data_IF_420826238652
#
_entry.id   IF_420826238652
#
_cell.length_a   1.000
_cell.length_b   1.000
_cell.length_c   1.000
_cell.angle_alpha   90.00
_cell.angle_beta   90.00
_cell.angle_gamma   90.00
#
_symmetry.space_group_name_H-M   'P 1'
#
loop_
_entity.id
_entity.type
_entity.pdbx_description
1 polymer ?
#
# COMPACT_ATOMS: atom_id res chain seq x y z
N UNK A 1 -18.50 -25.62 9.52
CA UNK A 1 -17.82 -25.41 10.30
C UNK A 1 -18.30 -24.45 11.92
N UNK A 2 -19.08 -24.98 13.00
CA UNK A 2 -18.84 -23.50 13.25
C UNK A 2 -18.36 -23.28 13.94
N UNK A 3 -18.92 -21.73 14.78
CA UNK A 3 -18.54 -20.93 15.91
C UNK A 3 -17.02 -21.71 16.94
N UNK A 4 -15.95 -21.65 17.04
CA UNK A 4 -14.96 -22.84 18.01
C UNK A 4 -15.77 -22.12 19.55
N UNK A 5 -15.55 -23.67 20.21
CA UNK A 5 -15.91 -23.14 22.03
C UNK A 5 -14.49 -22.45 22.37
N UNK A 6 -14.87 -21.93 23.46
CA UNK A 6 -14.19 -21.29 24.16
C UNK A 6 -12.85 -22.11 24.65
N UNK A 7 -13.08 -23.08 25.21
CA UNK A 7 -11.78 -23.77 25.04
C UNK A 7 -10.69 -24.04 24.08
N UNK A 8 -11.37 -24.06 22.97
CA UNK A 8 -10.82 -24.02 21.53
C UNK A 8 -10.14 -22.65 21.42
N UNK A 9 -10.71 -21.73 21.76
CA UNK A 9 -10.15 -20.05 21.13
C UNK A 9 -9.13 -20.26 22.20
N UNK A 10 -9.18 -20.46 24.00
CA UNK A 10 -7.86 -20.29 24.62
C UNK A 10 -6.90 -20.91 24.27
N UNK A 11 -6.94 -22.57 23.80
CA UNK A 11 -5.78 -23.04 23.31
C UNK A 11 -5.42 -22.54 22.20
N UNK A 12 -5.92 -22.30 21.30
CA UNK A 12 -5.61 -21.09 19.71
C UNK A 12 -4.54 -20.05 20.21
N UNK A 13 -5.08 -19.08 21.10
CA UNK A 13 -4.96 -17.95 21.60
C UNK A 13 -3.24 -18.07 22.17
N UNK A 14 -3.19 -19.08 22.86
CA UNK A 14 -2.45 -19.77 23.17
C UNK A 14 -1.31 -19.87 22.81
N UNK A 15 -1.67 -20.98 21.85
CA UNK A 15 -0.41 -21.14 20.67
C UNK A 15 -0.21 -20.02 20.35
N UNK A 16 -0.93 -19.54 19.22
CA UNK A 16 -0.65 -18.28 18.66
C UNK A 16 0.13 -17.53 18.73
N UNK A 17 0.32 -16.89 20.14
CA UNK A 17 0.68 -15.74 20.96
C UNK A 17 2.31 -16.19 20.94
N UNK A 18 2.42 -17.64 20.98
CA UNK A 18 3.97 -17.94 21.28
C UNK A 18 4.57 -17.14 19.79
N UNK A 19 4.11 -17.43 18.92
CA UNK A 19 4.35 -17.43 17.10
C UNK A 19 4.42 -15.73 17.06
N UNK A 20 3.50 -14.87 17.58
CA UNK A 20 3.20 -13.59 17.30
C UNK A 20 4.58 -13.27 17.83
N UNK A 21 4.93 -13.56 19.54
CA UNK A 21 6.26 -13.01 19.73
C UNK A 21 7.35 -13.52 19.05
N UNK A 22 6.89 -14.37 18.74
CA UNK A 22 8.47 -14.47 17.67
C UNK A 22 8.69 -13.30 16.90
N UNK A 23 7.47 -13.31 15.88
CA UNK A 23 7.65 -12.04 15.21
C UNK A 23 8.40 -11.24 15.87
N UNK A 24 7.80 -10.53 17.13
CA UNK A 24 8.35 -9.06 17.89
C UNK A 24 9.68 -8.98 17.83
N UNK A 25 9.92 -10.44 18.49
CA UNK A 25 11.27 -10.59 19.06
C UNK A 25 12.58 -10.79 18.00
N UNK A 26 12.12 -11.21 16.49
CA UNK A 26 12.90 -11.45 15.35
C UNK A 26 13.10 -9.84 14.86
N UNK A 27 12.26 -9.05 15.30
CA UNK A 27 11.98 -8.13 14.76
C UNK A 27 11.75 -8.19 12.92
N UNK A 28 10.99 -8.90 12.76
CA UNK A 28 10.42 -9.49 11.42
C UNK A 28 9.21 -8.49 11.22
N UNK A 29 8.47 -8.07 11.96
CA UNK A 29 7.74 -6.83 11.92
C UNK A 29 8.44 -5.68 12.23
N UNK A 30 8.78 -4.56 11.92
CA UNK A 30 9.76 -3.66 12.01
C UNK A 30 8.55 -2.24 12.95
N UNK A 31 9.00 -2.03 14.36
CA UNK A 31 8.17 -0.95 14.62
C UNK A 31 7.05 -1.93 15.59
N UNK A 32 6.97 -3.04 15.44
CA UNK A 32 6.22 -3.88 16.74
C UNK A 32 7.15 -3.95 17.63
N UNK A 33 6.75 -3.63 18.94
CA UNK A 33 7.16 -4.53 19.99
C UNK A 33 6.81 -5.21 20.85
N UNK A 34 6.98 -6.40 21.38
CA UNK A 34 6.36 -7.09 22.37
C UNK A 34 5.51 -6.49 23.49
N UNK A 35 5.86 -5.15 24.03
CA UNK A 35 5.25 -4.37 24.72
C UNK A 35 3.88 -3.75 23.91
N UNK A 36 4.21 -3.14 22.90
CA UNK A 36 2.96 -3.01 22.07
C UNK A 36 1.32 -3.95 21.98
N UNK A 37 2.76 -5.40 21.09
CA UNK A 37 1.69 -6.21 21.78
C UNK A 37 0.67 -6.66 22.85
N UNK A 38 1.13 -6.75 24.09
CA UNK A 38 0.91 -6.77 25.23
C UNK A 38 -0.01 -5.87 25.62
N UNK A 39 0.09 -4.59 25.31
CA UNK A 39 -0.70 -3.53 26.10
C UNK A 39 -2.10 -3.57 24.94
N UNK A 40 -1.28 -4.00 23.49
CA UNK A 40 -3.39 -3.82 22.23
C UNK A 40 -4.01 -4.99 23.01
N UNK A 41 -3.15 -6.23 23.16
CA UNK A 41 -4.28 -7.63 23.03
C UNK A 41 -4.78 -7.78 24.53
N UNK A 42 -3.61 -7.28 25.88
CA UNK A 42 -4.41 -7.74 26.86
C UNK A 42 -5.02 -6.24 27.10
N UNK A 43 -4.63 -5.15 27.37
CA UNK A 43 -5.64 -3.78 26.97
C UNK A 43 -6.92 -3.90 26.51
N UNK A 44 -6.89 -4.53 25.46
CA UNK A 44 -8.28 -4.05 24.27
C UNK A 44 -8.78 -5.42 24.94
N UNK A 45 -8.49 -6.58 24.47
CA UNK A 45 -9.38 -7.45 24.71
C UNK A 45 -9.38 -8.83 25.76
N UNK A 46 -10.05 -8.06 26.77
CA UNK A 46 -10.57 -9.07 28.30
C UNK A 46 -10.37 -10.42 28.06
N UNK A 47 -11.80 -10.83 26.94
CA UNK A 47 -12.48 -12.23 27.17
C UNK A 47 -12.07 -12.86 26.07
N UNK A 48 -11.91 -14.56 26.21
CA UNK A 48 -11.53 -14.85 25.40
C UNK A 48 -11.28 -14.85 23.51
N UNK A 49 -12.87 -14.79 23.18
CA UNK A 49 -13.22 -14.27 22.05
C UNK A 49 -12.71 -13.32 21.31
N UNK A 50 -12.75 -12.46 22.07
CA UNK A 50 -11.75 -11.38 21.59
C UNK A 50 -10.33 -11.35 21.20
N UNK A 51 -9.98 -11.95 22.24
CA UNK A 51 -8.25 -12.54 22.20
C UNK A 51 -7.94 -13.38 21.08
N UNK A 52 -8.95 -14.64 20.74
CA UNK A 52 -9.33 -15.84 19.57
C UNK A 52 -9.11 -14.71 18.25
N UNK A 53 -9.95 -13.79 18.61
CA UNK A 53 -10.41 -12.90 17.08
C UNK A 53 -9.16 -12.15 16.36
N UNK A 54 -8.89 -11.60 17.30
CA UNK A 54 -7.65 -10.29 17.31
C UNK A 54 -6.18 -11.23 16.63
N UNK A 55 -6.08 -12.10 17.26
CA UNK A 55 -4.99 -12.60 16.98
C UNK A 55 -5.27 -13.18 15.62
N UNK A 56 -6.30 -13.50 15.63
CA UNK A 56 -6.55 -14.79 13.98
C UNK A 56 -6.61 -13.82 13.34
N UNK A 57 -6.93 -12.59 12.97
CA UNK A 57 -6.61 -11.19 12.13
C UNK A 57 -5.15 -10.65 12.09
N UNK A 58 -4.60 -10.42 13.38
CA UNK A 58 -2.86 -10.38 13.11
C UNK A 58 -2.13 -11.02 12.33
N UNK A 59 -2.58 -12.62 12.80
CA UNK A 59 -1.64 -13.50 12.18
C UNK A 59 -2.06 -13.75 10.72
N UNK A 60 -2.89 -12.68 10.16
CA UNK A 60 -3.09 -12.80 8.85
C UNK A 60 -3.18 -11.57 7.99
N UNK A 61 -2.37 -10.94 9.02
CA UNK A 61 -2.25 -9.53 8.42
C UNK A 61 -0.88 -9.48 7.46
N UNK A 62 -0.85 -8.43 6.41
CA UNK A 62 0.51 -8.45 5.24
C UNK A 62 1.35 -7.38 6.04
N UNK A 63 2.33 -7.65 6.07
CA UNK A 63 3.57 -6.97 6.18
C UNK A 63 4.34 -6.54 5.49
N UNK A 64 5.17 -5.28 4.73
CA UNK A 64 5.69 -4.98 3.80
C UNK A 64 6.95 -4.33 4.64
N UNK A 65 8.06 -5.19 4.58
CA UNK A 65 8.83 -4.20 5.33
C UNK A 65 9.40 -2.92 4.10
N UNK A 66 10.94 -2.40 4.87
CA UNK A 66 11.54 -1.15 3.75
C UNK A 66 12.48 -1.88 2.60
N UNK A 67 12.62 -3.02 2.22
CA UNK A 67 13.15 -4.12 1.50
C UNK A 67 12.12 -4.45 0.87
N UNK A 68 10.83 -5.03 0.76
CA UNK A 68 9.86 -5.52 0.13
C UNK A 68 9.16 -4.30 -0.49
N UNK A 69 9.27 -2.84 0.45
CA UNK A 69 8.75 -1.68 -0.53
C UNK A 69 9.80 -0.96 -1.79
N UNK A 70 11.26 -1.10 -1.46
CA UNK A 70 12.04 -1.08 -2.36
C UNK A 70 11.66 -1.90 -3.82
N UNK A 71 11.70 -3.50 -3.15
CA UNK A 71 11.59 -4.30 -4.56
C UNK A 71 10.79 -4.03 -5.05
N UNK A 72 9.39 -3.93 -4.68
CA UNK A 72 8.07 -3.25 -5.52
C UNK A 72 8.51 -2.24 -6.14
N UNK A 73 8.84 -0.96 -5.35
CA UNK A 73 9.40 0.24 -6.50
C UNK A 73 10.22 -0.19 -7.57
N UNK A 74 11.32 -0.98 -7.41
CA UNK A 74 12.30 -1.56 -8.62
C UNK A 74 10.73 -2.39 -9.39
N UNK A 75 10.53 -3.04 -9.00
CA UNK A 75 9.79 -4.37 -10.20
C UNK A 75 8.96 -3.44 -10.31
N UNK A 76 8.02 -2.38 -10.27
CA UNK A 76 7.31 -1.28 -10.94
C UNK A 76 7.54 -0.36 -12.28
N UNK A 77 9.21 0.54 -12.04
CA UNK A 77 9.72 1.03 -12.56
C UNK A 77 10.44 -0.12 -13.97
N UNK A 78 11.08 -1.17 -13.73
CA UNK A 78 12.13 -1.94 -14.36
C UNK A 78 11.74 -3.25 -15.00
N UNK A 79 10.21 -3.59 -14.56
CA UNK A 79 9.67 -4.83 -15.05
C UNK A 79 8.18 -3.98 -15.83
N UNK A 80 7.36 -3.39 -14.88
CA UNK A 80 6.24 -3.11 -15.26
C UNK A 80 6.44 -2.30 -16.67
N UNK A 81 7.40 -0.80 -15.87
CA UNK A 81 6.81 0.20 -16.78
C UNK A 81 8.21 -0.08 -18.24
N UNK A 82 8.95 -0.49 -17.81
CA UNK A 82 10.26 0.09 -18.59
C UNK A 82 10.59 -1.45 -19.99
N UNK A 83 10.49 -2.41 -18.68
CA UNK A 83 10.34 -4.09 -19.10
C UNK A 83 9.06 -4.97 -20.10
N UNK A 84 8.48 -3.76 -19.64
CA UNK A 84 7.15 -3.99 -21.02
C UNK A 84 7.14 -3.54 -22.36
N UNK A 85 7.55 -2.45 -22.37
CA UNK A 85 8.15 -1.61 -23.49
C UNK A 85 9.43 -2.58 -24.01
N UNK A 86 10.24 -2.58 -23.32
CA UNK A 86 11.14 -3.57 -24.32
C UNK A 86 10.82 -4.48 -25.08
N UNK A 87 10.04 -5.35 -24.23
CA UNK A 87 9.71 -6.48 -24.84
C UNK A 87 8.72 -6.34 -25.59
N UNK A 88 7.80 -5.16 -25.77
CA UNK A 88 6.76 -5.15 -27.15
C UNK A 88 7.68 -4.63 -28.07
N UNK A 89 8.78 -3.64 -27.92
CA UNK A 89 9.47 -3.83 -28.94
C UNK A 89 10.43 -4.96 -29.49
N UNK A 90 11.06 -5.67 -29.14
CA UNK A 90 11.48 -6.99 -29.17
C UNK A 90 10.82 -7.81 -29.86
N UNK A 91 9.01 -8.12 -29.51
CA UNK A 91 8.77 -8.51 -29.82
C UNK A 91 7.93 -8.04 -31.35
N UNK A 92 7.50 -7.33 -31.71
CA UNK A 92 7.18 -6.42 -32.69
C UNK A 92 8.72 -6.17 -33.91
N UNK A 93 9.88 -6.06 -33.43
CA UNK A 93 11.09 -6.50 -34.41
C UNK A 93 11.57 -7.16 -34.47
N UNK A 94 11.04 -8.59 -33.57
CA UNK A 94 11.33 -10.71 -33.81
C UNK A 94 12.67 -10.43 -33.36
N UNK A 95 13.33 -9.74 -32.73
CA UNK A 95 14.36 -9.51 -32.31
C UNK A 95 14.89 -9.83 -31.23
N UNK A 96 14.73 -11.68 -30.98
CA UNK A 96 14.77 -12.37 -29.86
C UNK A 96 16.01 -12.29 -29.05
N UNK A 97 17.18 -12.39 -29.83
CA UNK A 97 18.66 -12.37 -29.39
C UNK A 97 19.44 -10.94 -29.37
N UNK A 98 18.78 -10.51 -28.06
CA UNK A 98 19.66 -9.28 -27.75
C UNK A 98 20.54 -9.33 -26.93
N UNK A 99 21.89 -9.22 -26.64
CA UNK A 99 22.24 -9.31 -25.98
C UNK A 99 22.14 -8.41 -24.42
N UNK A 100 22.65 -8.62 -23.21
CA UNK A 100 22.24 -8.74 -21.94
C UNK A 100 22.43 -7.21 -21.74
N UNK A 101 23.95 -6.69 -21.92
CA UNK A 101 24.94 -5.53 -21.82
C UNK A 101 23.79 -4.37 -22.72
N UNK A 102 23.20 -5.25 -23.92
CA UNK A 102 22.31 -3.95 -24.78
C UNK A 102 21.54 -3.40 -24.38
N UNK A 103 20.40 -4.27 -23.39
CA UNK A 103 19.03 -4.37 -22.91
C UNK A 103 19.53 -3.43 -21.69
N UNK A 104 20.43 -3.24 -21.00
CA UNK A 104 20.86 -3.21 -19.88
C UNK A 104 21.21 -1.42 -20.02
N UNK A 105 21.65 -1.35 -21.33
CA UNK A 105 22.31 0.13 -21.59
C UNK A 105 21.22 0.90 -22.18
N UNK A 106 19.84 -0.18 -22.83
CA UNK A 106 18.41 0.77 -23.45
C UNK A 106 17.68 0.62 -22.05
N UNK A 107 17.65 0.14 -21.09
CA UNK A 107 17.05 0.23 -19.91
C UNK A 107 17.36 1.35 -19.06
N UNK A 108 19.13 1.31 -19.19
CA UNK A 108 19.27 3.04 -18.06
C UNK A 108 19.27 4.21 -19.09
N UNK A 109 19.02 4.12 -20.27
CA UNK A 109 18.60 5.19 -21.17
C UNK A 109 17.11 6.08 -20.99
N UNK A 110 16.28 4.67 -21.18
CA UNK A 110 15.01 4.75 -20.57
C UNK A 110 14.72 5.58 -19.19
N UNK A 111 15.63 5.70 -18.04
CA UNK A 111 15.31 5.69 -16.60
C UNK A 111 16.01 7.23 -16.96
N UNK A 112 16.73 7.58 -17.83
CA UNK A 112 17.29 9.08 -17.66
C UNK A 112 16.53 10.01 -18.40
N UNK A 113 15.25 9.55 -19.34
CA UNK A 113 14.42 10.17 -19.77
C UNK A 113 12.87 9.60 -18.74
N UNK A 114 13.22 9.46 -17.45
CA UNK A 114 11.74 9.48 -16.98
C UNK A 114 12.08 10.57 -15.78
N UNK A 115 10.80 11.37 -15.19
CA UNK A 115 10.62 12.34 -14.47
C UNK A 115 9.58 11.65 -13.38
N UNK A 116 10.38 11.10 -12.34
CA UNK A 116 9.37 10.98 -10.84
C UNK A 116 9.00 12.26 -10.38
N UNK A 117 7.66 12.14 -10.03
CA UNK A 117 6.80 13.18 -9.33
C UNK A 117 6.04 12.24 -7.97
N UNK A 118 6.43 12.90 -6.65
CA UNK A 118 5.53 12.18 -5.49
C UNK A 118 4.00 12.65 -5.55
N UNK A 119 3.48 11.73 -5.17
CA UNK A 119 1.54 12.54 -5.22
C UNK A 119 1.40 12.65 -4.05
N UNK A 120 1.63 14.08 -3.57
CA UNK A 120 1.19 15.36 -2.64
C UNK A 120 -0.25 15.43 -1.99
N UNK A 121 -0.42 15.58 -0.72
CA UNK A 121 -1.68 15.91 -0.61
C UNK A 121 -2.04 17.35 -0.19
N UNK A 122 -0.72 18.03 1.01
CA UNK A 122 -0.87 19.11 1.55
C UNK A 122 0.55 19.87 1.68
N UNK A 123 1.66 18.81 0.75
CA UNK A 123 3.11 19.49 0.59
C UNK A 123 3.85 19.58 2.17
N UNK A 124 3.41 18.14 2.82
CA UNK A 124 3.96 18.17 3.92
C UNK A 124 5.41 17.43 3.57
N UNK A 125 6.25 17.80 4.74
CA UNK A 125 7.71 16.76 4.45
C UNK A 125 7.53 15.55 4.68
N UNK A 126 6.57 15.14 5.62
CA UNK A 126 6.39 14.27 6.28
C UNK A 126 5.17 12.78 5.61
N UNK A 127 4.74 13.28 4.16
CA UNK A 127 3.79 12.43 3.01
C UNK A 127 4.91 11.07 2.64
N UNK A 128 3.41 10.21 2.47
CA UNK A 128 4.62 8.98 2.34
C UNK A 128 5.47 9.12 0.89
N UNK A 129 4.97 9.89 -0.18
CA UNK A 129 5.41 10.41 -1.46
C UNK A 129 6.73 10.57 -1.37
N UNK A 130 7.09 11.44 -0.82
CA UNK A 130 8.53 11.87 -0.13
C UNK A 130 9.54 10.73 0.61
N UNK A 131 9.33 9.56 1.27
CA UNK A 131 9.71 8.53 1.35
C UNK A 131 10.09 7.70 -0.14
N UNK A 132 9.20 7.64 -0.54
CA UNK A 132 8.93 7.18 -1.65
C UNK A 132 10.72 7.84 -2.98
N UNK A 133 10.42 9.04 -3.08
CA UNK A 133 11.33 9.67 -3.53
C UNK A 133 12.65 9.46 -3.15
N UNK A 134 13.03 9.38 -1.85
CA UNK A 134 13.68 8.88 -1.11
C UNK A 134 14.44 7.56 -1.25
N UNK A 135 13.64 6.90 -1.61
CA UNK A 135 14.51 5.52 -2.08
C UNK A 135 14.50 5.29 -3.14
N UNK A 136 13.98 5.83 -4.45
CA UNK A 136 14.63 6.29 -5.64
C UNK A 136 15.79 6.82 -5.89
N UNK A 137 16.34 7.54 -5.48
CA UNK A 137 17.48 8.25 -5.06
C UNK A 137 18.54 7.64 -4.30
N UNK A 138 18.64 7.30 -3.26
CA UNK A 138 19.32 6.51 -2.22
C UNK A 138 19.35 5.05 -2.49
N UNK A 139 18.57 4.34 -2.55
CA UNK A 139 18.21 2.61 -2.96
C UNK A 139 18.64 2.22 -4.60
N UNK A 140 17.75 3.39 -5.11
CA UNK A 140 18.01 2.53 -6.71
C UNK A 140 18.42 3.75 -7.65
N UNK A 141 19.38 4.27 -6.99
CA UNK A 141 20.31 5.40 -7.70
C UNK A 141 19.88 6.09 -8.73
N UNK A 142 18.95 6.38 -8.86
CA UNK A 142 18.09 7.20 -9.51
C UNK A 142 18.70 8.62 -9.57
N UNK A 143 18.92 9.39 -10.34
CA UNK A 143 19.33 10.89 -10.61
C UNK A 143 18.29 11.74 -9.58
N UNK A 144 19.19 12.50 -9.25
CA UNK A 144 18.29 13.60 -8.05
C UNK A 144 17.71 14.70 -9.05
N UNK A 145 17.87 15.19 -10.29
CA UNK A 145 17.46 15.50 -11.20
C UNK A 145 16.49 14.47 -12.26
N UNK A 146 15.90 13.60 -11.99
CA UNK A 146 15.24 12.73 -12.43
C UNK A 146 13.79 13.22 -11.00
N UNK A 147 14.08 13.25 -10.20
CA UNK A 147 12.54 13.64 -9.84
C UNK A 147 12.64 14.96 -8.79
N UNK A 148 11.04 15.15 -8.84
CA UNK A 148 10.75 17.04 -9.06
C UNK A 148 9.41 16.98 -8.59
N UNK A 149 8.84 18.00 -7.49
CA UNK A 149 7.70 18.38 -7.28
C UNK A 149 7.02 18.79 -8.58
N UNK A 150 5.44 18.62 -8.41
CA UNK A 150 4.58 18.71 -9.66
C UNK A 150 4.80 20.38 -9.64
N UNK A 151 4.94 21.65 -8.98
CA UNK A 151 4.63 22.48 -9.17
C UNK A 151 6.15 23.24 -9.68
N UNK A 152 7.50 22.89 -9.31
CA UNK A 152 8.36 22.96 -9.79
C UNK A 152 8.36 22.19 -11.14
N UNK A 153 7.97 21.71 -12.02
CA UNK A 153 8.03 21.41 -13.36
C UNK A 153 7.65 22.33 -13.94
N UNK A 154 8.95 23.00 -15.07
CA UNK A 154 9.14 23.54 -16.25
C UNK A 154 8.76 23.29 -17.44
N UNK A 155 8.34 23.91 -18.55
CA UNK A 155 8.17 23.03 -19.57
C UNK A 155 9.28 22.48 -20.70
N UNK A 156 10.34 23.07 -20.15
CA UNK A 156 11.79 22.48 -20.68
C UNK A 156 12.48 21.53 -20.40
N UNK A 157 11.63 20.88 -18.90
CA UNK A 157 11.83 19.78 -18.60
C UNK A 157 10.95 18.51 -19.25
N UNK A 158 10.21 18.82 -19.72
CA UNK A 158 8.88 17.97 -20.38
C UNK A 158 9.62 18.26 -22.09
N UNK A 159 10.53 18.55 -22.51
CA UNK A 159 11.40 18.61 -23.55
C UNK A 159 12.54 17.09 -23.82
N UNK A 160 13.19 17.34 -22.91
CA UNK A 160 14.01 15.51 -22.73
C UNK A 160 13.29 14.31 -22.15
N UNK A 161 12.43 14.53 -21.96
CA UNK A 161 11.56 13.31 -21.20
C UNK A 161 10.65 12.39 -22.16
N UNK A 162 10.67 10.99 -21.70
CA UNK A 162 9.36 9.90 -22.54
C UNK A 162 8.45 10.41 -21.58
N UNK A 163 8.69 10.05 -20.28
CA UNK A 163 7.60 9.38 -18.89
C UNK A 163 7.63 10.69 -18.25
N UNK A 164 6.64 10.96 -17.18
CA UNK A 164 6.43 11.11 -16.24
C UNK A 164 5.63 9.85 -15.00
N UNK A 165 6.67 9.61 -13.59
CA UNK A 165 5.64 8.38 -13.12
C UNK A 165 5.37 9.58 -11.96
N UNK A 166 4.13 9.40 -11.86
CA UNK A 166 3.69 10.02 -10.37
C UNK A 166 4.14 8.91 -9.03
N UNK A 167 4.43 9.17 -7.97
CA UNK A 167 5.44 7.54 -7.04
C UNK A 167 4.31 7.58 -5.57
N UNK A 168 3.46 6.60 -5.53
CA UNK A 168 2.72 6.58 -4.10
C UNK A 168 3.28 5.59 -3.28
N UNK A 169 2.96 5.20 -2.05
CA UNK A 169 3.34 4.27 -1.30
C UNK A 169 2.02 3.42 -1.54
N UNK A 170 1.32 3.84 -1.71
CA UNK A 170 -0.56 2.81 -1.87
C UNK A 170 -1.46 3.45 -2.08
N UNK A 171 -2.42 2.85 -2.83
CA UNK A 171 -3.75 3.77 -3.02
C UNK A 171 -4.96 2.48 -2.22
N UNK A 172 -5.72 3.62 -1.87
CA UNK A 172 -7.02 2.49 -1.23
C UNK A 172 -7.90 3.26 -2.09
N UNK A 173 -9.02 4.51 -1.78
CA UNK A 173 -10.34 5.07 -2.32
C UNK A 173 -9.57 5.34 -3.63
N UNK A 174 -8.43 5.92 -3.46
CA UNK A 174 -7.92 6.86 -5.14
C UNK A 174 -8.39 8.17 -5.25
N UNK A 175 -9.55 9.01 -4.03
CA UNK A 175 -9.65 10.40 -4.07
C UNK A 175 -8.34 11.15 -3.90
N UNK A 176 -7.58 10.38 -3.44
CA UNK A 176 -6.81 11.61 -3.59
C UNK A 176 -5.81 11.70 -4.58
N UNK A 177 -5.48 10.43 -5.65
CA UNK A 177 -5.21 10.26 -6.72
C UNK A 177 -5.49 11.15 -7.76
N UNK A 178 -7.08 10.91 -8.00
CA UNK A 178 -8.00 11.95 -8.36
C UNK A 178 -7.95 13.36 -8.53
N UNK A 179 -8.05 13.84 -7.22
CA UNK A 179 -7.83 14.85 -7.14
C UNK A 179 -6.31 15.85 -7.63
N UNK A 180 -5.52 15.09 -7.37
CA UNK A 180 -4.03 15.61 -7.49
C UNK A 180 -4.39 15.34 -9.12
N UNK A 181 -4.81 14.37 -9.91
CA UNK A 181 -4.57 14.39 -11.58
C UNK A 181 -5.48 15.27 -11.87
N UNK A 182 -6.64 15.76 -11.53
CA UNK A 182 -7.75 16.44 -12.24
C UNK A 182 -7.30 18.01 -11.39
N UNK A 183 -6.82 18.38 -10.61
CA UNK A 183 -6.80 19.61 -10.38
C UNK A 183 -5.48 20.46 -9.83
N UNK A 184 -4.48 19.59 -9.46
CA UNK A 184 -2.84 20.00 -8.68
C UNK A 184 -2.52 19.76 -9.75
N UNK A 185 -2.28 18.64 -10.62
CA UNK A 185 -1.19 18.16 -12.15
C UNK A 185 -1.76 18.59 -12.87
N UNK A 186 -3.12 19.20 -13.30
CA UNK A 186 -3.62 19.47 -14.75
C UNK A 186 -2.29 20.29 -15.98
N UNK A 187 -2.06 20.93 -15.07
CA UNK A 187 -1.14 22.03 -16.22
C UNK A 187 -0.02 21.26 -16.70
N UNK A 188 0.41 20.95 -15.62
CA UNK A 188 1.39 20.12 -16.08
C UNK A 188 1.24 18.95 -17.15
N UNK A 189 -0.07 18.22 -16.72
CA UNK A 189 -0.45 17.23 -17.47
C UNK A 189 -1.11 17.61 -18.81
N UNK A 190 -1.60 18.44 -18.92
CA UNK A 190 -1.81 19.24 -20.52
C UNK A 190 -0.65 19.48 -21.30
N UNK A 191 0.71 20.14 -20.71
CA UNK A 191 1.41 20.33 -21.48
C UNK A 191 2.56 18.82 -21.50
N UNK A 192 2.09 17.72 -20.46
CA UNK A 192 3.08 16.69 -20.93
C UNK A 192 2.15 16.03 -22.12
N UNK A 193 0.96 15.61 -22.27
CA UNK A 193 0.64 15.58 -23.65
C UNK A 193 0.24 15.51 -24.50
N UNK A 194 0.76 17.42 -24.51
CA UNK A 194 0.82 17.70 -25.70
C UNK A 194 1.73 17.65 -26.21
N UNK A 195 2.90 17.71 -25.35
CA UNK A 195 4.63 16.93 -26.18
C UNK A 195 5.19 15.62 -25.79
N UNK A 196 3.59 14.59 -26.26
CA UNK A 196 3.45 13.68 -26.23
C UNK A 196 4.34 12.58 -25.06
N UNK A 197 4.40 12.92 -23.85
CA UNK A 197 4.83 12.06 -22.78
C UNK A 197 3.99 11.54 -22.15
N UNK A 198 4.38 10.01 -22.16
CA UNK A 198 3.36 9.43 -21.23
C UNK A 198 3.43 9.20 -19.52
N UNK A 199 2.25 9.24 -19.03
CA UNK A 199 1.83 9.87 -17.85
C UNK A 199 1.45 7.95 -17.09
N UNK A 200 2.19 8.03 -15.55
CA UNK A 200 2.19 6.91 -15.00
C UNK A 200 2.15 6.75 -13.90
N UNK A 201 0.84 6.65 -12.93
CA UNK A 201 0.48 6.19 -11.34
C UNK A 201 1.37 4.64 -11.34
N UNK A 202 2.47 5.27 -10.75
CA UNK A 202 2.87 3.65 -9.56
C UNK A 202 2.88 3.97 -8.20
N UNK A 203 1.90 2.62 -7.67
CA UNK A 203 1.54 2.63 -6.46
C UNK A 203 1.87 1.42 -6.32
N UNK A 204 2.54 1.00 -4.93
CA UNK A 204 3.49 -0.29 -4.53
C UNK A 204 2.60 -0.86 -3.86
N UNK A 205 1.54 -0.55 -2.94
CA UNK A 205 0.49 -1.38 -2.96
C UNK A 205 -1.48 -0.93 -3.32
N UNK A 206 -2.13 -1.77 -3.93
CA UNK A 206 -3.51 -1.33 -4.07
C UNK A 206 -4.43 -2.18 -3.89
N UNK A 207 -5.37 -1.90 -3.97
CA UNK A 207 -6.87 -2.87 -3.85
C UNK A 207 -7.41 -2.64 -5.75
N UNK A 208 -6.44 -3.94 -6.60
CA UNK A 208 -7.35 -3.49 -7.71
C UNK A 208 -8.98 -2.80 -8.44
N UNK A 209 -9.67 -3.98 -7.68
CA UNK A 209 -10.67 -3.21 -8.24
C UNK A 209 -10.66 -1.46 -8.34
N UNK A 210 -10.60 -0.68 -7.09
CA UNK A 210 -11.26 0.44 -6.69
C UNK A 210 -10.41 1.45 -8.40
N UNK A 211 -9.10 0.57 -8.64
CA UNK A 211 -7.86 1.78 -9.73
C UNK A 211 -9.02 1.38 -10.96
N UNK A 212 -9.53 0.27 -11.08
CA UNK A 212 -10.19 -0.18 -12.55
C UNK A 212 -11.36 0.85 -12.15
N UNK A 213 -12.13 0.67 -11.60
CA UNK A 213 -13.36 1.73 -11.32
C UNK A 213 -12.75 3.30 -11.96
N UNK A 214 -11.97 3.62 -11.30
CA UNK A 214 -11.45 5.31 -11.35
C UNK A 214 -11.13 5.13 -13.33
N UNK A 215 -10.62 4.65 -13.59
CA UNK A 215 -10.02 4.33 -14.70
C UNK A 215 -11.08 4.24 -15.83
N UNK A 216 -12.36 3.39 -15.40
CA UNK A 216 -13.61 3.09 -16.51
C UNK A 216 -14.40 3.87 -16.10
N UNK A 217 -14.56 4.76 -15.43
CA UNK A 217 -15.59 6.31 -15.20
C UNK A 217 -15.01 7.44 -16.02
N UNK A 218 -13.28 7.38 -16.78
CA UNK A 218 -13.18 8.77 -17.68
C UNK A 218 -12.40 9.47 -16.28
N UNK A 219 -11.99 9.28 -15.30
CA UNK A 219 -11.75 10.44 -14.39
C UNK A 219 -10.02 10.43 -14.60
N UNK A 220 -9.84 9.40 -15.00
CA UNK A 220 -8.28 9.13 -15.09
C UNK A 220 -7.76 8.88 -16.51
N UNK A 221 -8.85 9.64 -17.41
CA UNK A 221 -8.06 9.58 -18.74
C UNK A 221 -6.77 9.96 -19.03
N UNK A 222 -5.84 9.45 -20.23
CA UNK A 222 -4.81 9.70 -20.28
C UNK A 222 -3.48 9.23 -18.89
N UNK A 223 -3.92 9.05 -17.60
CA UNK A 223 -2.83 8.01 -16.91
C UNK A 223 -3.35 6.74 -17.12
N UNK A 224 -1.91 5.96 -16.77
CA UNK A 224 -1.49 4.79 -16.84
C UNK A 224 -1.49 4.40 -15.65
N UNK A 225 -1.85 3.58 -15.07
CA UNK A 225 -1.92 2.67 -13.24
C UNK A 225 -1.28 1.44 -13.47
N UNK A 226 -0.04 1.74 -12.40
CA UNK A 226 0.47 0.79 -12.40
C UNK A 226 0.38 0.42 -10.96
N UNK A 227 0.17 -0.92 -10.11
CA UNK A 227 0.31 -1.37 -8.74
C UNK A 227 1.06 -2.31 -8.76
N UNK A 228 1.95 -2.25 -8.02
CA UNK A 228 3.07 -3.31 -7.99
C UNK A 228 2.61 -4.72 -7.15
N UNK A 229 2.00 -4.44 -6.10
CA UNK A 229 0.96 -5.50 -5.46
C UNK A 229 -0.49 -5.47 -5.22
N UNK A 230 -1.28 -6.43 -5.56
CA UNK A 230 -2.48 -6.28 -5.57
C UNK A 230 -3.32 -6.71 -5.11
N UNK A 231 -3.84 -6.26 -4.27
CA UNK A 231 -4.88 -6.46 -3.24
C UNK A 231 -6.30 -6.81 -4.00
N UNK A 232 -6.76 -8.05 -3.45
CA UNK A 232 -7.95 -8.67 -4.05
C UNK A 232 -8.96 -8.95 -2.99
N UNK A 233 -10.34 -9.10 -3.31
CA UNK A 233 -11.46 -9.45 -2.42
C UNK A 233 -10.77 -10.80 -1.07
N UNK A 234 -10.56 -11.63 -1.58
CA UNK A 234 -9.61 -12.35 -0.67
C UNK A 234 -8.91 -11.94 0.43
N UNK A 235 -8.21 -10.69 0.54
CA UNK A 235 -7.12 -9.86 1.31
C UNK A 235 -8.22 -9.34 2.22
N UNK A 236 -9.58 -9.26 1.84
CA UNK A 236 -10.23 -8.51 2.89
C UNK A 236 -10.71 -9.35 4.37
N UNK A 237 -10.83 -8.61 5.16
CA UNK A 237 -10.99 -9.33 6.76
C UNK A 237 -12.10 -9.79 6.25
N UNK A 238 -13.46 -9.13 6.23
CA UNK A 238 -14.87 -9.61 6.04
C UNK A 238 -15.00 -9.91 4.81
N UNK A 239 -14.39 -11.26 3.81
CA UNK A 239 -14.85 -11.73 2.95
C UNK A 239 -14.90 -12.81 2.82
N UNK A 240 -15.73 -13.56 2.09
CA UNK A 240 -16.10 -14.94 2.20
C UNK A 240 -15.00 -15.62 1.87
N UNK A 241 -14.32 -14.60 0.63
CA UNK A 241 -13.02 -15.61 -0.24
C UNK A 241 -11.83 -15.68 0.63
N UNK A 242 -11.97 -15.03 1.54
CA UNK A 242 -10.63 -15.27 2.94
C UNK A 242 -10.42 -16.51 3.38
N UNK A 243 -9.15 -16.55 3.74
CA UNK A 243 -8.93 -18.10 4.52
C UNK A 243 -8.76 -17.66 6.14
N UNK A 244 -9.17 -16.65 6.40
CA UNK A 244 -8.81 -16.51 7.86
C UNK A 244 -9.89 -16.63 8.71
N UNK A 245 -11.25 -16.79 8.22
CA UNK A 245 -12.36 -17.68 8.91
C UNK A 245 -12.68 -19.56 8.49
N UNK A 246 -12.49 -19.96 9.41
CA UNK A 246 -13.07 -21.41 8.80
C UNK A 246 -14.71 -21.75 8.74
N UNK A 247 -15.28 -20.51 8.59
CA UNK A 247 -17.12 -20.34 8.29
C UNK A 247 -17.26 -18.82 8.24
N UNK A 248 -18.62 -18.98 7.26
CA UNK A 248 -19.21 -17.87 7.21
C UNK A 248 -20.03 -17.46 8.67
N UNK A 249 -20.60 -19.11 9.26
CA UNK A 249 -20.94 -18.17 10.93
C UNK A 249 -19.57 -17.53 11.75
N UNK A 250 -18.49 -18.43 11.46
CA UNK A 250 -17.37 -17.71 12.12
C UNK A 250 -17.03 -16.24 11.97
N UNK A 251 -17.14 -15.87 11.05
CA UNK A 251 -17.26 -14.85 10.34
C UNK A 251 -17.91 -13.17 10.61
N UNK A 252 -18.96 -14.11 10.72
CA UNK A 252 -20.08 -13.55 11.37
C UNK A 252 -20.43 -13.27 12.73
N UNK A 253 -20.14 -13.90 13.25
CA UNK A 253 -19.35 -14.03 14.62
C UNK A 253 -18.38 -12.47 14.71
N UNK A 254 -17.20 -12.55 14.25
CA UNK A 254 -16.42 -11.72 14.32
C UNK A 254 -16.69 -10.48 14.10
N UNK A 255 -17.78 -10.36 12.97
CA UNK A 255 -18.16 -9.12 11.98
C UNK A 255 -19.35 -8.63 13.63
N UNK A 256 -19.94 -8.57 14.32
CA UNK A 256 -20.58 -8.88 15.42
C UNK A 256 -19.93 -8.27 16.48
N UNK A 257 -18.84 -9.10 17.00
CA UNK A 257 -17.78 -8.57 17.96
C UNK A 257 -17.23 -7.16 17.51
N UNK A 258 -16.89 -7.03 16.46
CA UNK A 258 -16.28 -5.87 16.09
C UNK A 258 -16.78 -4.76 15.98
N UNK A 259 -18.28 -4.98 15.40
CA UNK A 259 -19.06 -3.88 15.30
C UNK A 259 -19.62 -3.42 17.02
N UNK A 260 -19.60 -4.29 18.20
CA UNK A 260 -19.62 -3.92 19.15
C UNK A 260 -18.82 -3.13 19.79
N UNK A 261 -17.41 -3.60 19.68
CA UNK A 261 -16.05 -2.74 19.50
C UNK A 261 -16.16 -1.31 19.19
N UNK A 262 -16.80 -1.46 17.98
CA UNK A 262 -16.87 -0.25 17.45
C UNK A 262 -18.13 0.65 18.01
N UNK A 263 -19.30 0.03 18.46
CA UNK A 263 -20.25 1.20 19.14
C UNK A 263 -20.11 1.25 20.61
N UNK A 264 -18.99 0.51 21.46
CA UNK A 264 -18.66 0.97 22.84
C UNK A 264 -17.45 1.75 22.71
N UNK A 265 -15.87 1.62 21.97
CA UNK A 265 -15.10 2.57 21.90
C UNK A 265 -14.92 3.32 20.87
N UNK A 266 -15.88 3.79 19.82
CA UNK A 266 -15.59 4.40 19.15
C UNK A 266 -14.58 3.90 18.20
N UNK A 267 -14.18 2.70 17.83
CA UNK A 267 -13.34 1.77 16.99
C UNK A 267 -14.20 1.50 16.26
N UNK A 268 -14.06 1.99 14.47
CA UNK A 268 -14.65 1.58 13.82
C UNK A 268 -14.45 0.10 13.03
N UNK A 269 -15.55 -0.54 12.66
CA UNK A 269 -14.99 -2.34 12.27
C UNK A 269 -14.02 -2.14 10.78
N UNK A 270 -14.29 -1.01 9.92
CA UNK A 270 -13.58 -0.81 8.41
C UNK A 270 -12.55 0.40 8.23
N UNK A 271 -12.12 0.41 7.79
CA UNK A 271 -11.28 1.76 7.38
C UNK A 271 -11.81 2.48 6.93
N UNK A 272 -10.96 3.49 6.08
CA UNK A 272 -11.76 4.82 5.31
C UNK A 272 -12.14 3.76 3.94
N UNK A 273 -13.23 4.76 3.06
CA UNK A 273 -14.11 4.25 2.21
C UNK A 273 -14.31 2.69 2.34
N UNK A 274 -14.70 1.87 3.48
CA UNK A 274 -15.30 0.76 3.98
C UNK A 274 -14.51 -0.43 3.36
N UNK A 275 -12.89 0.11 3.59
CA UNK A 275 -12.07 -1.08 2.94
C UNK A 275 -12.19 -2.04 4.51
N UNK A 276 -11.62 -3.20 4.43
CA UNK A 276 -10.67 -4.11 5.99
C UNK A 276 -9.95 -4.85 5.87
N UNK A 277 -8.87 -4.11 5.16
CA UNK A 277 -7.44 -5.04 4.95
C UNK A 277 -6.59 -4.77 6.09
N UNK A 278 -6.07 -5.62 6.62
CA UNK A 278 -4.98 -6.16 7.86
C UNK A 278 -3.89 -5.93 6.58
N UNK A 279 -2.95 -4.82 7.16
CA UNK A 279 -1.82 -3.96 6.52
C UNK A 279 -0.89 -3.45 6.83
N UNK A 280 0.27 -3.76 6.80
CA UNK A 280 1.15 -2.67 7.92
C UNK A 280 2.23 -2.66 7.58
N UNK A 281 2.88 -1.37 6.81
CA UNK A 281 4.17 -0.80 6.06
C UNK A 281 5.38 -0.16 7.33
N UNK A 282 6.44 -0.58 6.94
CA UNK A 282 7.95 -0.59 7.58
C UNK A 282 7.53 0.72 8.26
N UNK A 283 6.88 2.44 8.01
CA UNK A 283 6.74 3.28 8.96
C UNK A 283 5.10 3.47 8.45
N UNK A 284 4.58 2.87 7.99
CA UNK A 284 2.95 3.43 7.73
C UNK A 284 2.09 2.52 8.02
N UNK A 285 0.83 2.93 8.44
CA UNK A 285 -0.43 2.44 8.51
C UNK A 285 -1.56 2.74 7.70
N UNK A 286 -1.80 2.32 6.30
CA UNK A 286 -2.56 3.08 5.59
C UNK A 286 -4.00 3.31 6.25
N UNK A 287 -5.31 4.49 6.26
CA UNK A 287 -6.19 4.59 6.60
C UNK A 287 -7.21 3.09 6.75
N UNK A 288 -7.14 2.90 5.78
CA UNK A 288 -7.93 1.72 4.87
C UNK A 288 -7.57 0.80 5.79
N UNK A 289 -6.61 0.71 6.42
CA UNK A 289 -6.16 -1.05 7.38
C UNK A 289 -7.17 -0.68 8.33
N UNK A 290 -7.47 -1.48 9.25
CA UNK A 290 -8.98 -2.11 9.99
C UNK A 290 -8.56 -0.95 11.23
N UNK A 291 -9.02 -0.27 11.99
CA UNK A 291 -8.85 0.73 12.68
C UNK A 291 -8.71 -0.29 13.75
N UNK A 292 -8.97 -1.27 14.60
CA UNK A 292 -8.35 -2.08 15.71
C UNK A 292 -6.95 -1.40 15.92
N UNK A 293 -5.92 -1.58 14.71
CA UNK A 293 -4.44 -1.92 15.04
C UNK A 293 -4.45 -0.35 15.15
N UNK A 294 -4.67 0.60 14.54
CA UNK A 294 -4.46 2.30 15.27
C UNK A 294 -5.11 3.41 15.51
N UNK A 295 -5.86 2.70 15.78
CA UNK A 295 -6.85 3.64 16.85
C UNK A 295 -6.37 4.18 18.22
N UNK A 296 -6.48 5.63 18.78
CA UNK A 296 -5.76 5.67 19.74
C UNK A 296 -6.75 6.92 20.30
N UNK A 297 -7.72 6.25 21.31
CA UNK A 297 -8.17 7.28 22.13
C UNK A 297 -8.19 6.76 23.41
N UNK A 298 -8.94 7.00 24.92
CA UNK A 298 -8.77 7.14 25.94
C UNK A 298 -8.96 5.57 26.47
N UNK A 299 -9.73 5.02 25.96
CA UNK A 299 -10.30 3.24 25.97
C UNK A 299 -9.65 2.48 25.02
N UNK A 300 -8.73 2.77 23.97
CA UNK A 300 -8.31 1.61 23.29
C UNK A 300 -7.06 2.45 23.02
N UNK A 301 -6.26 1.40 23.03
CA UNK A 301 -4.75 1.64 23.05
C UNK A 301 -4.25 1.04 21.69
N UNK A 302 -3.70 1.64 20.71
CA UNK A 302 -3.16 1.12 19.59
C UNK A 302 -2.16 0.01 19.22
N UNK A 303 -1.92 -0.83 18.22
CA UNK A 303 -1.17 -1.70 18.37
C UNK A 303 0.32 -1.22 17.54
N UNK A 304 -0.02 -0.08 16.36
CA UNK A 304 0.75 0.19 15.54
C UNK A 304 0.29 1.71 15.65
N UNK A 305 1.43 2.94 15.77
CA UNK A 305 0.80 4.35 15.80
C UNK A 305 0.95 5.13 14.32
N UNK A 306 -0.19 5.52 13.77
CA UNK A 306 -0.20 6.26 12.46
C UNK A 306 0.43 7.41 12.47
N UNK A 307 1.21 7.82 11.35
CA UNK A 307 2.08 8.64 10.98
C UNK A 307 0.74 10.24 11.38
N UNK A 308 -0.06 9.78 10.78
CA UNK A 308 -1.18 11.13 10.47
C UNK A 308 -1.75 10.78 11.85
N UNK A 309 -2.25 10.22 13.15
CA UNK A 309 -2.67 10.85 14.25
C UNK A 309 -1.63 11.62 14.95
N UNK A 310 -2.37 12.85 14.93
CA UNK A 310 -1.96 14.32 15.23
C UNK A 310 -0.53 14.15 16.37
N UNK A 311 0.31 14.63 15.90
CA UNK A 311 1.22 15.93 16.62
C UNK A 311 0.98 17.45 15.79
#
# INVERSE_FOLDING_TARGET
MSVPSIPDMKLYYSNKSTLIRVICRTNQWSGLKESNLTDWLQGNFKDPEGKYLAVKILLHSLYYSEENLIELLRHGIYHEIIGEEIKSNLIASNNIFVPQSVTEAEVRQKVDKILFVPLLDKNRPNESGNAIIRYLTTKLSISPSNTIFHFNIKDSDLDNIEKIIIVDDCIGSGDQLNTFWNTTFLDVKNKALAKGVDIYYLALIGYENQVLDLQLTGDLVGLRVVICDKLEERNKIYSSQNIIWNSDEEMNFAITYFDDIGSKYGVPRVGYAGLDFSLFMHNSVPDWTLPIFWTENYDWKPLLKRKNSNS
#
